data_IF_705241244394
#
_entry.id   IF_705241244394
#
_cell.length_a   1.000
_cell.length_b   1.000
_cell.length_c   1.000
_cell.angle_alpha   90.00
_cell.angle_beta   90.00
_cell.angle_gamma   90.00
#
_symmetry.space_group_name_H-M   'P 1'
#
loop_
_entity.id
_entity.type
_entity.pdbx_description
1 polymer ?
#
# COMPACT_ATOMS: atom_id res chain seq x y z
N UNK A 1 -24.92 -11.86 -59.23
CA UNK A 1 -25.50 -12.13 -58.03
C UNK A 1 -25.11 -10.93 -57.36
N UNK A 2 -26.42 -10.23 -57.04
CA UNK A 2 -25.78 -8.67 -56.33
C UNK A 2 -25.67 -8.99 -54.78
N UNK A 3 -24.41 -8.65 -54.16
CA UNK A 3 -24.41 -8.82 -53.08
C UNK A 3 -25.14 -7.68 -52.62
N UNK A 4 -25.41 -8.22 -51.44
CA UNK A 4 -26.53 -7.17 -51.08
C UNK A 4 -25.64 -6.39 -49.91
N UNK A 5 -25.88 -4.51 -50.47
CA UNK A 5 -25.12 -3.76 -49.69
C UNK A 5 -25.67 -3.15 -48.76
N UNK A 6 -26.79 -4.03 -47.56
CA UNK A 6 -27.16 -3.52 -46.57
C UNK A 6 -27.38 -4.48 -45.23
N UNK A 7 -26.42 -4.10 -44.27
CA UNK A 7 -26.12 -4.52 -43.25
C UNK A 7 -27.78 -5.40 -42.55
N UNK A 8 -27.94 -6.01 -41.95
CA UNK A 8 -29.71 -6.64 -41.91
C UNK A 8 -29.49 -5.80 -40.30
N UNK A 9 -30.67 -5.31 -40.20
CA UNK A 9 -30.98 -4.86 -38.43
C UNK A 9 -30.43 -5.95 -37.46
N UNK A 10 -30.31 -7.25 -37.70
CA UNK A 10 -29.91 -8.49 -37.11
C UNK A 10 -28.25 -7.99 -36.72
N UNK A 11 -27.47 -7.52 -38.26
CA UNK A 11 -26.07 -7.16 -38.31
C UNK A 11 -26.07 -6.56 -37.14
N UNK A 12 -26.45 -5.11 -37.33
CA UNK A 12 -26.51 -4.15 -36.47
C UNK A 12 -26.43 -4.52 -35.14
N UNK A 13 -27.95 -5.15 -34.00
CA UNK A 13 -27.78 -5.35 -33.26
C UNK A 13 -26.95 -6.71 -32.72
N UNK A 14 -26.54 -7.10 -33.09
CA UNK A 14 -25.06 -8.04 -33.00
C UNK A 14 -23.60 -7.11 -32.99
N UNK A 15 -23.98 -6.24 -34.12
CA UNK A 15 -22.24 -5.35 -33.77
C UNK A 15 -22.41 -4.37 -32.27
N UNK A 16 -24.17 -4.25 -32.17
CA UNK A 16 -24.39 -3.15 -30.89
C UNK A 16 -23.91 -3.90 -29.85
N UNK A 17 -24.42 -5.38 -29.48
CA UNK A 17 -24.16 -6.21 -28.33
C UNK A 17 -23.03 -6.31 -27.92
N UNK A 18 -21.71 -6.57 -29.20
CA UNK A 18 -20.41 -6.83 -29.32
C UNK A 18 -19.50 -5.73 -28.66
N UNK A 19 -20.16 -4.45 -28.84
CA UNK A 19 -19.53 -3.40 -28.13
C UNK A 19 -19.84 -3.52 -26.94
N UNK A 20 -21.22 -3.51 -26.23
CA UNK A 20 -21.40 -3.53 -25.15
C UNK A 20 -20.56 -4.58 -24.39
N UNK A 21 -20.45 -5.84 -24.52
CA UNK A 21 -19.87 -6.83 -23.95
C UNK A 21 -17.94 -6.48 -23.90
N UNK A 22 -17.37 -6.14 -25.04
CA UNK A 22 -16.36 -5.44 -25.24
C UNK A 22 -16.18 -4.28 -24.06
N UNK A 23 -17.06 -3.10 -24.12
CA UNK A 23 -17.34 -1.64 -23.06
C UNK A 23 -17.09 -2.80 -21.55
N UNK A 24 -18.34 -3.31 -21.31
CA UNK A 24 -17.91 -3.72 -20.26
C UNK A 24 -17.08 -4.99 -19.64
N UNK A 25 -16.75 -5.85 -20.22
CA UNK A 25 -15.12 -6.29 -19.97
C UNK A 25 -13.88 -5.19 -19.95
N UNK A 26 -13.93 -4.56 -20.72
CA UNK A 26 -12.70 -2.93 -20.63
C UNK A 26 -12.92 -2.59 -19.25
N UNK A 27 -14.20 -2.38 -18.90
CA UNK A 27 -14.53 -1.46 -17.19
C UNK A 27 -13.88 -2.36 -16.26
N UNK A 28 -14.73 -3.57 -16.54
CA UNK A 28 -13.69 -4.41 -15.26
C UNK A 28 -12.44 -4.91 -15.30
N UNK A 29 -11.78 -4.98 -16.66
CA UNK A 29 -10.61 -4.89 -16.64
C UNK A 29 -9.66 -3.37 -16.20
N UNK A 30 -10.34 -2.46 -16.34
CA UNK A 30 -10.11 -1.37 -15.87
C UNK A 30 -9.77 -1.12 -13.79
N UNK A 31 -11.41 -1.25 -13.70
CA UNK A 31 -11.14 -1.68 -12.24
C UNK A 31 -10.10 -2.57 -11.20
N UNK A 32 -10.04 -3.74 -12.12
CA UNK A 32 -8.82 -4.47 -11.49
C UNK A 32 -7.55 -3.70 -11.70
N UNK A 33 -7.15 -3.07 -12.75
CA UNK A 33 -6.10 -2.40 -12.74
C UNK A 33 -5.68 -1.67 -11.51
N UNK A 34 -7.20 -0.73 -11.82
CA UNK A 34 -7.32 0.30 -10.14
C UNK A 34 -6.63 -0.55 -9.00
N UNK A 35 -7.33 -1.46 -8.68
CA UNK A 35 -6.87 -2.13 -7.76
C UNK A 35 -5.92 -2.78 -7.20
N UNK A 36 -4.98 -3.54 -8.41
CA UNK A 36 -3.89 -4.16 -8.66
C UNK A 36 -2.63 -2.83 -8.25
N UNK A 37 -2.96 -1.47 -8.80
CA UNK A 37 -2.29 -0.47 -8.88
C UNK A 37 -2.15 -0.36 -7.05
N UNK A 38 -3.37 0.28 -6.32
CA UNK A 38 -3.80 0.66 -5.17
C UNK A 38 -3.24 -0.20 -4.39
N UNK A 39 -3.20 -1.62 -4.30
CA UNK A 39 -2.19 -2.46 -3.59
C UNK A 39 -1.64 -2.23 -3.64
N UNK A 40 -0.59 -2.39 -4.57
CA UNK A 40 1.33 -1.69 -4.77
C UNK A 40 1.36 -0.60 -4.57
N UNK A 41 0.83 0.26 -4.55
CA UNK A 41 1.10 1.79 -3.99
C UNK A 41 0.88 1.38 -2.59
N UNK A 42 0.07 0.73 -1.67
CA UNK A 42 0.22 0.48 0.07
C UNK A 42 1.31 -0.15 0.43
N UNK A 43 1.66 -1.53 -0.46
CA UNK A 43 3.26 -2.33 -0.36
C UNK A 43 3.75 -1.21 -0.20
N UNK A 44 4.06 -0.62 -1.09
CA UNK A 44 5.45 0.29 -1.36
C UNK A 44 5.46 1.10 -0.59
N UNK A 45 4.36 2.06 -0.13
CA UNK A 45 3.97 2.49 1.25
C UNK A 45 4.81 2.10 2.29
N UNK A 46 4.52 0.87 3.02
CA UNK A 46 4.79 0.21 3.97
C UNK A 46 5.97 -0.04 4.02
N UNK A 47 6.74 -0.73 2.75
CA UNK A 47 8.35 -0.85 2.82
C UNK A 47 9.05 0.22 2.72
N UNK A 48 8.41 1.93 2.21
CA UNK A 48 9.44 2.81 2.63
C UNK A 48 9.59 3.18 3.53
N UNK A 49 8.43 2.95 4.44
CA UNK A 49 8.00 3.02 6.07
C UNK A 49 8.97 2.53 7.14
N UNK A 50 8.98 1.01 6.39
CA UNK A 50 10.04 0.52 7.35
C UNK A 50 11.29 0.74 6.80
N UNK A 51 11.79 0.66 6.12
CA UNK A 51 13.48 1.42 5.51
C UNK A 51 13.76 2.65 6.24
N UNK A 52 12.68 3.53 6.12
CA UNK A 52 13.10 4.56 6.90
C UNK A 52 13.06 4.71 8.87
N UNK A 53 12.04 3.58 9.08
CA UNK A 53 12.21 3.48 10.73
C UNK A 53 13.49 2.45 10.69
N UNK A 54 14.06 1.84 9.90
CA UNK A 54 15.52 1.10 10.36
C UNK A 54 16.55 2.35 9.89
N UNK A 55 16.70 3.22 9.22
CA UNK A 55 17.49 3.81 8.82
C UNK A 55 17.41 4.86 10.45
N UNK A 56 16.32 5.33 10.74
CA UNK A 56 16.25 6.08 12.15
C UNK A 56 16.90 5.15 13.28
N UNK A 57 16.76 3.71 13.32
CA UNK A 57 17.62 3.35 14.71
C UNK A 57 18.81 3.25 14.29
N UNK A 58 19.14 2.99 12.83
CA UNK A 58 20.75 2.75 12.80
C UNK A 58 21.57 4.20 13.10
N UNK A 59 20.95 5.22 12.68
CA UNK A 59 21.34 6.61 12.88
C UNK A 59 21.38 6.75 14.35
N UNK A 60 20.45 6.80 15.30
CA UNK A 60 20.07 6.66 16.43
C UNK A 60 20.89 5.46 17.52
N UNK A 61 21.75 4.65 17.13
CA UNK A 61 22.56 4.07 17.41
C UNK A 61 23.93 4.50 17.24
N UNK A 62 24.31 4.90 15.82
CA UNK A 62 25.41 5.47 15.57
C UNK A 62 25.72 6.86 16.28
N UNK A 63 24.92 7.94 16.27
CA UNK A 63 25.04 9.47 17.66
C UNK A 63 25.13 8.97 19.17
N UNK A 64 24.36 7.48 19.35
CA UNK A 64 24.68 7.59 20.78
C UNK A 64 25.66 6.51 21.93
N UNK A 65 26.99 5.98 21.36
CA UNK A 65 28.15 5.84 21.37
C UNK A 65 28.29 4.25 22.28
N UNK A 66 28.87 4.19 23.07
CA UNK A 66 29.20 2.69 23.54
C UNK A 66 28.27 2.05 24.74
N UNK A 67 27.70 3.36 25.25
CA UNK A 67 27.11 3.61 26.30
C UNK A 67 25.25 3.86 26.34
N UNK A 68 25.28 3.72 25.01
CA UNK A 68 23.60 4.14 24.47
C UNK A 68 22.01 3.43 25.22
N UNK A 69 21.63 4.03 26.22
CA UNK A 69 20.58 3.85 26.83
C UNK A 69 19.21 3.70 25.50
N UNK A 70 19.49 3.26 24.58
CA UNK A 70 18.29 2.65 23.77
C UNK A 70 17.73 1.43 23.45
N UNK A 71 18.29 0.49 24.30
CA UNK A 71 17.37 -0.80 24.44
C UNK A 71 17.02 -0.45 26.08
N UNK A 72 17.24 0.07 26.42
CA UNK A 72 16.36 0.54 28.44
C UNK A 72 14.88 0.78 28.04
N UNK A 73 14.39 -0.30 28.86
CA UNK A 73 13.04 -0.13 29.02
C UNK A 73 12.43 1.48 29.42
N UNK A 74 10.92 1.43 28.49
CA UNK A 74 10.44 2.65 28.53
C UNK A 74 9.10 2.16 29.22
N UNK A 75 8.20 3.60 29.76
CA UNK A 75 7.05 3.08 30.27
C UNK A 75 6.14 2.67 28.97
N UNK A 76 6.00 2.99 28.28
CA UNK A 76 5.21 2.32 26.96
C UNK A 76 5.13 0.66 26.40
N UNK A 77 4.13 0.45 26.90
CA UNK A 77 4.01 -1.16 26.47
C UNK A 77 4.09 -2.06 25.11
N UNK A 78 4.08 -3.55 24.63
CA UNK A 78 4.09 -3.90 23.71
C UNK A 78 2.12 -4.41 24.18
N UNK A 79 1.59 -5.35 23.46
CA UNK A 79 0.47 -5.39 23.98
C UNK A 79 0.27 -7.01 24.59
N UNK A 80 1.89 -7.47 24.45
CA UNK A 80 1.74 -8.48 25.59
C UNK A 80 2.54 -7.88 26.91
N UNK A 81 2.24 -6.69 27.36
CA UNK A 81 2.63 -5.93 28.75
C UNK A 81 4.15 -5.91 28.75
N UNK A 82 4.65 -6.56 28.10
CA UNK A 82 6.12 -6.78 27.96
C UNK A 82 6.63 -4.55 27.42
N UNK A 83 7.37 -3.81 27.92
CA UNK A 83 8.07 -2.66 28.29
C UNK A 83 8.82 -2.62 26.83
N UNK A 84 8.58 -1.23 26.03
CA UNK A 84 8.98 -1.28 25.01
C UNK A 84 10.46 -0.66 25.11
N UNK A 85 11.77 -0.87 24.43
CA UNK A 85 13.25 -0.11 24.31
C UNK A 85 12.51 1.23 23.45
N UNK A 86 13.54 2.18 24.09
CA UNK A 86 13.91 3.72 23.56
C UNK A 86 13.46 3.38 21.80
N UNK A 87 14.69 2.63 21.21
CA UNK A 87 14.79 1.95 19.91
C UNK A 87 13.49 1.73 18.94
N UNK A 88 12.71 1.06 20.09
CA UNK A 88 11.43 0.86 19.34
C UNK A 88 10.94 2.13 18.97
N UNK A 89 10.99 2.79 19.91
CA UNK A 89 9.83 3.63 19.65
C UNK A 89 10.31 5.05 18.61
N UNK A 90 11.70 4.97 18.78
CA UNK A 90 12.47 5.66 17.42
C UNK A 90 11.78 5.08 15.85
N UNK A 91 11.79 3.93 15.99
CA UNK A 91 11.45 3.28 14.70
C UNK A 91 9.80 3.71 14.61
N UNK A 92 9.15 3.31 15.59
CA UNK A 92 7.68 3.38 15.39
C UNK A 92 6.57 4.95 15.08
N UNK A 93 8.10 5.76 15.55
CA UNK A 93 7.60 7.52 14.89
C UNK A 93 7.73 7.45 13.62
N UNK A 94 9.36 7.19 13.32
CA UNK A 94 9.48 7.49 11.76
C UNK A 94 8.52 7.06 11.07
N UNK A 95 8.44 5.09 11.38
CA UNK A 95 7.57 4.61 9.83
C UNK A 95 6.28 5.15 10.32
N UNK A 96 5.50 5.43 11.11
CA UNK A 96 4.27 6.21 11.46
C UNK A 96 4.30 7.98 10.62
N UNK A 97 5.41 8.37 10.36
CA UNK A 97 5.26 9.55 9.85
C UNK A 97 5.31 9.45 8.48
N UNK A 98 5.85 7.89 7.90
CA UNK A 98 6.16 7.65 6.69
C UNK A 98 4.90 7.52 5.97
N UNK A 99 4.07 6.52 6.97
CA UNK A 99 3.09 6.32 6.53
C UNK A 99 2.14 7.53 6.26
N UNK A 100 1.63 8.33 7.26
CA UNK A 100 1.33 9.63 7.10
C UNK A 100 1.08 10.22 5.89
N UNK A 101 2.29 10.45 5.53
CA UNK A 101 2.68 11.17 3.99
C UNK A 101 2.24 10.68 2.89
N UNK A 102 2.21 9.11 2.96
CA UNK A 102 1.16 8.21 1.71
C UNK A 102 0.09 8.15 2.13
N UNK A 103 -0.11 8.78 2.73
CA UNK A 103 -1.84 9.16 3.09
C UNK A 103 -2.51 7.67 3.63
N UNK A 104 -1.85 7.30 4.39
CA UNK A 104 -2.10 5.83 5.04
C UNK A 104 -3.00 6.46 6.63
N UNK A 105 -4.29 6.04 7.13
CA UNK A 105 -4.14 7.02 8.52
C UNK A 105 -4.28 5.85 9.49
N UNK A 106 -4.36 4.75 9.46
CA UNK A 106 -3.97 4.02 10.78
C UNK A 106 -2.83 3.55 10.75
N UNK A 107 -1.45 4.41 11.01
CA UNK A 107 -0.23 3.48 10.42
C UNK A 107 0.44 2.28 11.78
N UNK A 108 -0.75 2.25 12.78
CA UNK A 108 -0.45 1.11 13.82
C UNK A 108 -1.00 -0.16 13.40
N UNK A 109 -1.89 -0.41 13.03
CA UNK A 109 -2.33 -1.29 11.88
C UNK A 109 -1.12 -2.01 10.98
N UNK A 110 -0.64 -1.20 10.68
CA UNK A 110 0.80 -1.39 9.58
C UNK A 110 1.91 -1.28 10.21
N UNK A 111 2.24 -1.47 11.76
CA UNK A 111 3.37 -2.02 12.46
C UNK A 111 3.31 -3.25 12.55
N UNK A 112 3.60 -4.11 12.23
CA UNK A 112 3.65 -5.72 12.18
C UNK A 112 3.41 -6.24 13.70
N UNK A 113 2.75 -6.92 13.97
CA UNK A 113 2.87 -8.31 13.61
C UNK A 113 4.13 -9.04 13.19
#
# INVERSE_FOLDING_TARGET
MLDNPFKSDIDYKEAAERRETDYQAWKLYARRLEKQLADVTRKLAVMTASDTGHRAQVRAISEMHPHSPLLAATDATFENGNPKPHIRLIFEKSFDNMLRIYGVPDPQSHRLN
#
